data_IF_317289034458
#
_entry.id   IF_317289034458
#
_cell.length_a   1.000
_cell.length_b   1.000
_cell.length_c   1.000
_cell.angle_alpha   90.00
_cell.angle_beta   90.00
_cell.angle_gamma   90.00
#
_symmetry.space_group_name_H-M   'P 1'
#
loop_
_entity.id
_entity.type
_entity.pdbx_description
1 polymer ?
#
# COMPACT_ATOMS: atom_id res chain seq x y z
N UNK A 1 1.22 15.33 -34.77
CA UNK A 1 0.47 14.79 -33.76
C UNK A 1 2.00 14.17 -32.58
N UNK A 2 1.18 14.47 -31.35
CA UNK A 2 2.23 13.96 -30.22
C UNK A 2 1.83 13.12 -29.72
N UNK A 3 2.07 11.64 -30.47
CA UNK A 3 2.07 10.23 -29.88
C UNK A 3 1.50 10.45 -28.00
N UNK A 4 0.77 10.17 -27.51
CA UNK A 4 0.26 9.69 -26.22
C UNK A 4 0.88 8.56 -25.73
N UNK A 5 2.08 8.48 -25.47
CA UNK A 5 3.14 7.29 -24.36
C UNK A 5 1.35 6.82 -23.33
N UNK A 6 0.98 5.81 -23.99
CA UNK A 6 0.37 4.93 -22.82
C UNK A 6 1.07 4.43 -21.92
N UNK A 7 1.46 5.38 -21.06
CA UNK A 7 1.80 3.71 -19.73
C UNK A 7 1.34 2.87 -19.60
N UNK A 8 1.55 1.89 -19.95
CA UNK A 8 1.42 0.68 -19.46
C UNK A 8 1.43 0.22 -17.88
N UNK A 9 0.64 0.46 -17.03
CA UNK A 9 1.15 0.12 -15.88
C UNK A 9 1.31 -1.78 -15.82
N UNK A 10 2.46 -1.70 -15.90
CA UNK A 10 3.47 -3.38 -16.11
C UNK A 10 3.25 -3.70 -14.63
N UNK A 11 2.59 -5.03 -14.53
CA UNK A 11 2.53 -5.75 -12.76
C UNK A 11 3.93 -6.43 -13.04
N UNK A 12 4.57 -6.19 -12.23
CA UNK A 12 5.70 -7.77 -12.85
C UNK A 12 5.15 -8.63 -11.83
N UNK A 13 4.94 -8.52 -10.99
CA UNK A 13 4.32 -9.91 -10.31
C UNK A 13 2.61 -9.78 -9.52
N UNK A 14 2.13 -10.38 -8.98
CA UNK A 14 0.76 -10.76 -8.44
C UNK A 14 1.05 -11.90 -7.59
N UNK A 15 0.55 -11.57 -6.20
CA UNK A 15 0.07 -12.77 -4.93
C UNK A 15 -1.00 -12.46 -5.17
N UNK A 16 -1.78 -14.02 -4.85
CA UNK A 16 -2.87 -14.40 -4.26
C UNK A 16 -2.84 -14.79 -2.75
N UNK A 17 -3.17 -14.39 -2.25
CA UNK A 17 -3.30 -14.60 -0.97
C UNK A 17 -4.50 -14.61 0.00
N UNK A 18 -4.63 -15.52 0.82
CA UNK A 18 -6.54 -15.85 1.20
C UNK A 18 -7.15 -14.70 1.91
N UNK A 19 -6.20 -13.35 1.76
CA UNK A 19 -6.74 -12.61 2.25
C UNK A 19 -7.29 -11.16 1.26
N UNK A 20 -7.30 -11.95 -0.38
CA UNK A 20 -7.04 -11.07 -1.60
C UNK A 20 -5.88 -11.01 -1.89
N UNK A 21 -5.28 -9.54 -3.00
CA UNK A 21 -4.05 -9.97 -3.96
C UNK A 21 -3.28 -8.83 -3.57
N UNK A 22 -1.85 -9.04 -3.85
CA UNK A 22 -0.68 -7.85 -3.32
C UNK A 22 -0.06 -8.20 -5.07
N UNK A 23 -0.44 -6.62 -5.78
CA UNK A 23 0.17 -6.37 -6.81
C UNK A 23 1.96 -5.72 -7.11
N UNK A 24 2.99 -6.27 -7.64
CA UNK A 24 3.97 -5.41 -7.26
C UNK A 24 4.16 -4.85 -8.64
N UNK A 25 4.49 -3.45 -8.30
CA UNK A 25 5.40 -2.97 -9.30
C UNK A 25 6.99 -2.44 -9.35
N UNK A 26 7.49 -1.93 -10.16
CA UNK A 26 9.21 -1.95 -10.27
C UNK A 26 9.39 -0.97 -8.88
N UNK A 27 8.75 -0.20 -8.00
CA UNK A 27 9.03 0.45 -7.07
C UNK A 27 8.20 0.85 -5.84
N UNK A 28 6.52 -0.06 -6.06
CA UNK A 28 5.65 0.16 -5.07
C UNK A 28 4.76 -1.06 -5.41
N UNK A 29 3.89 -1.32 -4.33
CA UNK A 29 2.93 -2.85 -4.11
C UNK A 29 1.51 -1.89 -4.01
N UNK A 30 0.66 -2.65 -4.67
CA UNK A 30 -0.76 -2.41 -4.10
C UNK A 30 -1.25 -3.68 -3.80
N UNK A 31 -2.21 -3.33 -2.58
CA UNK A 31 -3.23 -4.32 -2.00
C UNK A 31 -4.73 -4.31 -2.21
N UNK A 32 -5.12 -4.89 -2.61
CA UNK A 32 -6.64 -5.03 -2.70
C UNK A 32 -7.33 -6.49 -1.79
N UNK A 33 -7.51 -6.48 -0.64
CA UNK A 33 -8.04 -7.20 -0.07
C UNK A 33 -9.75 -7.38 -0.13
N UNK A 34 -9.59 -8.52 0.12
CA UNK A 34 -10.74 -8.95 0.20
C UNK A 34 -12.39 -8.57 1.00
N UNK A 35 -14.04 -8.53 0.67
CA UNK A 35 -14.95 -8.34 0.88
C UNK A 35 -14.47 -9.28 2.79
N UNK A 36 -14.79 -8.75 4.27
CA UNK A 36 -15.17 -9.69 5.11
C UNK A 36 -13.38 -10.31 5.70
N UNK A 37 -12.39 -9.65 4.90
CA UNK A 37 -10.84 -10.26 4.90
C UNK A 37 -10.63 -9.77 6.80
N UNK A 38 -9.66 -10.42 7.43
CA UNK A 38 -9.48 -9.64 8.78
C UNK A 38 -8.08 -9.58 8.50
N UNK A 39 -7.21 -8.37 8.65
CA UNK A 39 -5.43 -8.43 8.00
C UNK A 39 -5.30 -8.07 9.65
N UNK A 40 -4.79 -9.39 10.07
CA UNK A 40 -3.98 -10.19 11.72
C UNK A 40 -2.36 -9.68 11.17
N UNK A 41 -1.40 -9.60 12.02
CA UNK A 41 -0.57 -9.81 12.65
C UNK A 41 0.51 -10.74 11.18
N UNK A 42 0.14 -11.96 11.30
CA UNK A 42 0.29 -13.03 10.29
C UNK A 42 0.14 -12.91 9.14
N UNK A 43 -1.22 -12.18 8.54
CA UNK A 43 -1.39 -12.05 7.31
C UNK A 43 -0.60 -10.94 6.66
N UNK A 44 -0.18 -9.90 7.79
CA UNK A 44 0.39 -8.83 7.37
C UNK A 44 1.90 -9.69 7.57
N UNK A 45 2.63 -10.55 7.76
CA UNK A 45 4.18 -10.85 7.74
C UNK A 45 4.02 -11.40 5.91
N UNK A 46 2.94 -11.65 5.71
CA UNK A 46 3.19 -12.71 4.28
C UNK A 46 3.65 -11.23 3.30
N UNK A 47 2.90 -10.34 3.14
CA UNK A 47 2.98 -9.26 2.71
C UNK A 47 4.28 -8.71 2.97
N UNK A 48 4.64 -8.38 4.19
CA UNK A 48 6.37 -7.98 4.17
C UNK A 48 6.97 -9.14 3.55
N UNK A 49 6.99 -10.36 3.66
CA UNK A 49 7.92 -11.20 3.20
C UNK A 49 7.91 -10.79 1.35
N UNK A 50 6.59 -10.46 0.91
CA UNK A 50 6.57 -10.02 -0.28
C UNK A 50 7.29 -8.84 -0.60
N UNK A 51 7.39 -7.63 0.13
CA UNK A 51 8.13 -6.62 0.36
C UNK A 51 9.73 -7.03 0.45
N UNK A 52 9.85 -7.93 0.93
CA UNK A 52 11.61 -8.08 1.13
C UNK A 52 11.78 -8.39 0.05
N UNK A 53 10.98 -9.83 -0.59
CA UNK A 53 11.88 -10.10 -1.97
C UNK A 53 12.09 -9.44 -2.74
N UNK A 54 10.54 -7.99 -3.15
CA UNK A 54 11.02 -7.46 -4.20
C UNK A 54 11.57 -6.22 -4.18
N UNK A 55 12.32 -5.63 -2.68
CA UNK A 55 12.59 -4.30 -2.40
C UNK A 55 13.75 -4.15 -1.51
N UNK A 56 14.53 -5.20 -1.13
CA UNK A 56 15.48 -5.42 0.00
C UNK A 56 16.10 -4.08 -0.09
N UNK A 57 16.81 -3.72 -1.19
CA UNK A 57 17.83 -3.13 -1.40
C UNK A 57 17.12 -1.67 -1.93
N UNK A 58 15.76 -1.55 -1.79
CA UNK A 58 15.54 0.21 -2.95
C UNK A 58 14.58 0.42 -2.48
N UNK A 59 14.09 1.48 -2.22
CA UNK A 59 13.31 2.01 -1.65
C UNK A 59 11.86 2.09 -2.13
N UNK A 60 10.53 1.26 -1.41
CA UNK A 60 9.36 1.39 -2.51
C UNK A 60 8.03 2.12 -1.40
N UNK A 61 7.41 2.30 -2.29
CA UNK A 61 5.73 2.94 -1.57
C UNK A 61 4.70 1.52 -1.56
N UNK A 62 3.83 1.77 -1.13
CA UNK A 62 3.17 0.81 -0.33
C UNK A 62 1.43 1.47 -0.63
N UNK A 63 0.48 1.40 -1.40
CA UNK A 63 -0.65 1.75 -1.82
C UNK A 63 -2.02 0.68 -1.50
N UNK A 64 -2.75 1.35 -0.38
CA UNK A 64 -3.75 -0.05 0.25
C UNK A 64 -4.96 0.66 -1.01
N UNK A 65 -5.79 -0.19 -1.85
CA UNK A 65 -6.52 0.27 -2.45
C UNK A 65 -8.10 -0.50 -1.65
N UNK A 66 -8.47 0.37 -0.82
CA UNK A 66 -9.91 -0.21 0.09
C UNK A 66 -11.14 -0.59 -0.95
N UNK A 67 -11.37 -1.03 -1.92
CA UNK A 67 -12.21 -1.36 -2.81
C UNK A 67 -13.60 -2.46 -1.48
N UNK A 68 -12.83 -3.35 -1.07
CA UNK A 68 -13.71 -4.14 -0.36
C UNK A 68 -13.57 -3.31 1.48
N UNK A 69 -15.01 -4.24 1.90
CA UNK A 69 -15.17 -3.75 3.70
C UNK A 69 -14.24 -4.55 4.44
N UNK A 70 -13.06 -4.42 5.06
CA UNK A 70 -12.30 -5.68 5.75
C UNK A 70 -12.03 -4.91 7.06
N UNK A 71 -11.72 -5.94 8.11
CA UNK A 71 -10.94 -5.04 9.40
C UNK A 71 -9.45 -5.52 9.12
N UNK A 72 -8.78 -4.45 9.88
CA UNK A 72 -7.67 -4.35 10.50
C UNK A 72 -7.02 -4.10 11.62
N UNK A 73 -5.91 -5.53 12.10
CA UNK A 73 -5.24 -5.00 13.79
C UNK A 73 -4.69 -3.86 13.49
N UNK A 74 -4.48 -2.72 14.36
CA UNK A 74 -3.75 -1.31 14.40
C UNK A 74 -2.37 -1.68 14.48
N UNK A 75 -2.32 -2.63 15.45
CA UNK A 75 -0.44 -2.96 15.92
C UNK A 75 0.10 -4.03 14.76
N UNK A 76 -0.58 -4.15 13.50
CA UNK A 76 0.67 -4.09 12.07
C UNK A 76 1.11 -2.58 11.43
N UNK A 77 0.43 -1.65 12.09
CA UNK A 77 1.77 -0.31 11.79
C UNK A 77 2.65 -0.11 12.49
N UNK A 78 2.81 -0.74 13.88
CA UNK A 78 4.19 -0.64 14.72
C UNK A 78 5.04 -1.76 13.97
N UNK A 79 5.02 -3.00 13.10
CA UNK A 79 5.75 -3.76 12.65
C UNK A 79 6.05 -2.86 11.06
N UNK A 80 4.79 -2.49 10.34
CA UNK A 80 5.38 -1.66 8.96
C UNK A 80 6.18 -0.68 9.45
N UNK A 81 6.19 0.08 10.31
CA UNK A 81 7.06 1.04 11.07
C UNK A 81 8.57 0.64 10.60
N UNK A 82 8.82 -0.56 11.29
CA UNK A 82 10.32 -0.87 11.03
C UNK A 82 10.90 -0.71 9.96
N UNK A 83 10.27 -1.16 8.72
CA UNK A 83 10.33 -1.16 7.62
C UNK A 83 10.97 0.35 6.72
N UNK A 84 12.32 0.58 6.64
CA UNK A 84 13.18 2.07 6.86
C UNK A 84 13.00 2.11 4.80
N UNK A 85 13.19 1.19 4.12
CA UNK A 85 12.83 1.42 2.82
C UNK A 85 11.18 1.64 2.63
N UNK A 86 10.70 1.41 3.08
CA UNK A 86 8.93 1.61 2.75
C UNK A 86 8.87 3.36 3.15
N UNK A 87 9.08 3.83 2.50
CA UNK A 87 9.22 5.39 2.42
C UNK A 87 7.62 6.29 2.16
N UNK A 88 6.65 5.65 1.47
CA UNK A 88 5.33 5.80 1.52
C UNK A 88 4.48 5.22 1.46
N UNK A 89 3.14 5.32 2.61
CA UNK A 89 2.09 4.35 2.56
C UNK A 89 1.08 5.27 2.20
N UNK A 90 0.02 4.81 1.03
CA UNK A 90 -1.41 5.33 0.40
C UNK A 90 -2.33 4.61 1.20
N UNK A 91 -3.58 5.47 1.73
CA UNK A 91 -4.45 4.76 1.54
C UNK A 91 -5.54 5.30 0.61
N UNK A 92 -5.84 4.86 -0.61
CA UNK A 92 -7.45 5.00 -1.43
C UNK A 92 -8.47 4.35 -0.91
N UNK A 93 -9.60 5.32 -0.98
CA UNK A 93 -10.58 4.89 -0.31
C UNK A 93 -11.96 5.88 -0.85
N UNK A 94 -12.98 5.93 -1.49
CA UNK A 94 -14.29 7.07 -1.40
C UNK A 94 -15.14 6.61 -0.11
N UNK A 95 -14.87 5.54 0.94
CA UNK A 95 -15.54 5.28 2.06
C UNK A 95 -15.35 5.83 3.21
N UNK A 96 -16.35 6.97 4.06
CA UNK A 96 -15.92 7.60 4.92
C UNK A 96 -15.61 7.05 6.04
N UNK A 97 -15.98 6.22 6.42
CA UNK A 97 -15.49 4.94 7.39
C UNK A 97 -14.12 4.74 7.26
N UNK A 98 -13.80 4.56 6.37
CA UNK A 98 -11.93 4.61 6.02
C UNK A 98 -11.49 5.79 5.94
N UNK A 99 -11.67 6.87 5.98
CA UNK A 99 -11.27 8.10 6.19
C UNK A 99 -11.25 8.24 7.92
N UNK A 100 -12.30 8.01 8.72
CA UNK A 100 -12.35 7.80 10.28
C UNK A 100 -11.08 7.20 11.11
N UNK A 101 -11.15 5.44 10.34
CA UNK A 101 -10.04 4.60 10.87
C UNK A 101 -8.43 5.48 10.58
N UNK A 102 -8.22 6.06 9.24
CA UNK A 102 -7.74 6.44 9.03
C UNK A 102 -6.63 7.55 10.19
N UNK A 103 -7.66 8.13 10.73
CA UNK A 103 -7.18 9.01 11.55
C UNK A 103 -6.26 8.22 12.50
N UNK A 104 -7.20 7.13 13.00
CA UNK A 104 -6.26 5.98 14.22
C UNK A 104 -5.37 5.56 13.48
N UNK A 105 -5.07 5.00 12.37
CA UNK A 105 -4.45 4.50 11.90
C UNK A 105 -3.06 4.77 12.23
N UNK A 106 -2.90 6.28 11.32
CA UNK A 106 -1.29 7.09 11.70
C UNK A 106 -1.27 7.58 12.42
N UNK A 107 -1.57 7.55 13.77
CA UNK A 107 -1.15 7.04 15.42
C UNK A 107 -0.02 6.54 15.45
N UNK A 108 -0.39 4.78 14.82
CA UNK A 108 0.40 3.82 15.03
C UNK A 108 1.02 4.05 13.92
N UNK A 109 1.06 4.47 13.13
CA UNK A 109 2.39 4.44 12.15
C UNK A 109 3.21 5.13 12.28
N UNK A 110 3.26 6.24 12.51
CA UNK A 110 4.08 7.74 12.65
C UNK A 110 5.33 7.83 11.56
N UNK A 111 4.80 6.78 10.43
CA UNK A 111 5.63 7.46 9.14
C UNK A 111 4.99 8.11 8.62
N UNK A 112 5.78 8.72 7.12
CA UNK A 112 4.60 9.49 5.51
C UNK A 112 3.51 8.61 5.33
N UNK A 113 2.65 8.60 5.37
CA UNK A 113 1.11 8.07 5.27
C UNK A 113 0.24 9.04 4.80
N UNK A 114 -0.46 8.85 4.41
CA UNK A 114 -2.07 9.97 3.12
C UNK A 114 -2.86 9.39 3.05
N UNK A 115 -3.87 9.65 3.21
CA UNK A 115 -5.67 9.06 2.61
C UNK A 115 -5.69 9.83 1.12
N UNK A 116 -6.15 9.08 0.36
CA UNK A 116 -7.23 9.74 -1.16
C UNK A 116 -8.33 9.30 -1.56
N UNK A 117 -8.35 9.82 -2.02
CA UNK A 117 -10.20 9.69 -2.87
C UNK A 117 -9.08 8.64 -4.42
N UNK A 118 -8.63 9.46 -4.75
CA UNK A 118 -7.98 9.16 -6.42
C UNK A 118 -6.95 8.14 -6.48
N UNK A 119 -6.83 7.06 -6.73
CA UNK A 119 -5.64 5.96 -6.96
C UNK A 119 -4.48 6.83 -7.83
N UNK A 120 -4.79 7.91 -8.45
CA UNK A 120 -3.61 8.29 -9.87
C UNK A 120 -3.11 9.34 -8.64
N UNK A 121 -3.61 10.36 -7.89
CA UNK A 121 -3.18 10.92 -7.12
C UNK A 121 -2.06 10.37 -5.76
N UNK A 122 -2.89 9.43 -5.27
CA UNK A 122 -1.93 8.27 -4.25
C UNK A 122 -0.48 7.67 -4.89
N UNK A 123 -0.90 7.66 -6.29
CA UNK A 123 0.67 7.16 -6.74
C UNK A 123 1.51 7.64 -7.43
N UNK A 124 0.74 9.05 -7.95
CA UNK A 124 1.56 10.38 -7.87
C UNK A 124 2.46 10.96 -6.65
N UNK A 125 1.89 11.23 -5.70
CA UNK A 125 2.39 11.02 -4.37
C UNK A 125 3.26 10.18 -3.90
N UNK A 126 3.43 8.80 -3.74
CA UNK A 126 3.92 7.99 -2.94
C UNK A 126 5.66 7.90 -4.60
N UNK A 127 5.11 7.76 -5.61
CA UNK A 127 6.58 7.80 -6.38
C UNK A 127 7.06 9.18 -6.14
N UNK A 128 6.51 10.27 -5.56
CA UNK A 128 7.55 11.58 -5.48
C UNK A 128 8.62 11.49 -4.34
N UNK A 129 7.44 10.52 -3.46
CA UNK A 129 8.30 9.95 -2.01
C UNK A 129 9.34 9.34 -2.03
N UNK A 130 9.18 7.86 -2.95
CA UNK A 130 10.27 7.15 -3.08
C UNK A 130 11.46 8.12 -4.25
N UNK A 131 11.22 9.08 -5.11
CA UNK A 131 12.43 9.98 -5.53
C UNK A 131 12.93 10.27 -4.33
N UNK A 132 12.19 11.17 -3.27
CA UNK A 132 13.24 12.07 -2.74
C UNK A 132 14.33 11.51 -1.80
N UNK A 133 15.44 12.25 -1.85
CA UNK A 133 16.99 11.60 -1.21
C UNK A 133 16.93 12.02 0.50
#
# INVERSE_FOLDING_TARGET
MKVGSVNKKIIVREYNLEVGKIQVFDDYMVSIFDEGATLTLERAYQIIGISEIHFRDKNFGFISLRKNSYAIDPTIYSYLKELENLKAFAIVSVKEIDMHNFKIEKLFYKKPMKFFIEYENALKWVKRRISAK
#
